data_IF_239081133142
#
_entry.id   IF_239081133142
#
_cell.length_a   1.000
_cell.length_b   1.000
_cell.length_c   1.000
_cell.angle_alpha   90.00
_cell.angle_beta   90.00
_cell.angle_gamma   90.00
#
_symmetry.space_group_name_H-M   'P 1'
#
loop_
_entity.id
_entity.type
_entity.pdbx_description
1 polymer ?
#
# COMPACT_ATOMS: atom_id res chain seq x y z
N UNK A 1 -15.33 21.57 13.92
CA UNK A 1 -13.52 20.68 14.47
C UNK A 1 -13.65 19.21 14.08
N UNK A 2 -13.28 18.57 13.54
CA UNK A 2 -13.27 16.88 13.62
C UNK A 2 -11.43 16.96 14.08
N UNK A 3 -11.72 15.80 14.62
CA UNK A 3 -10.16 15.09 14.63
C UNK A 3 -9.53 13.62 13.80
N UNK A 4 -9.47 13.51 13.30
CA UNK A 4 -9.07 11.88 12.39
C UNK A 4 -7.90 11.39 12.91
N UNK A 5 -8.39 10.09 13.36
CA UNK A 5 -7.58 8.93 14.38
C UNK A 5 -7.08 8.08 12.37
N UNK A 6 -5.57 8.26 12.38
CA UNK A 6 -5.03 7.21 11.26
C UNK A 6 -4.66 5.96 11.98
N UNK A 7 -4.98 5.37 11.52
CA UNK A 7 -4.69 3.98 12.02
C UNK A 7 -3.37 3.52 10.42
N UNK A 8 -2.30 2.80 11.51
CA UNK A 8 -1.31 2.57 10.18
C UNK A 8 -0.88 1.54 10.62
N UNK A 9 -0.30 0.38 9.60
CA UNK A 9 0.55 -1.23 10.10
C UNK A 9 2.09 -0.87 10.23
N UNK A 10 2.41 -1.36 10.72
CA UNK A 10 4.32 -1.47 11.50
C UNK A 10 5.17 -1.32 9.88
N UNK A 11 5.96 0.27 10.16
CA UNK A 11 6.61 0.09 8.67
C UNK A 11 7.24 -1.44 8.11
N UNK A 12 7.54 -1.96 8.49
CA UNK A 12 8.10 -3.68 8.31
C UNK A 12 6.89 -4.27 7.55
N UNK A 13 5.62 -4.36 7.76
CA UNK A 13 4.54 -5.18 7.30
C UNK A 13 4.74 -4.88 5.50
N UNK A 14 4.81 -6.17 4.84
CA UNK A 14 4.61 -6.23 3.55
C UNK A 14 3.47 -5.93 2.91
N UNK A 15 2.91 -5.31 1.73
CA UNK A 15 1.84 -4.78 1.57
C UNK A 15 2.05 -5.20 -0.42
N UNK A 16 0.95 -6.50 -0.45
CA UNK A 16 1.04 -6.89 -1.44
C UNK A 16 -0.47 -6.36 -1.89
N UNK A 17 -1.40 -6.62 -3.39
CA UNK A 17 -2.28 -6.87 -3.52
C UNK A 17 -3.41 -8.30 -3.10
N UNK A 18 -3.98 -8.22 -2.41
CA UNK A 18 -5.06 -9.41 -1.80
C UNK A 18 -5.02 -10.34 -2.96
N UNK A 19 -4.66 -11.85 -2.31
CA UNK A 19 -4.82 -12.74 -3.59
C UNK A 19 -6.08 -13.13 -3.72
N UNK A 20 -7.02 -13.03 -2.93
CA UNK A 20 -8.39 -13.41 -3.65
C UNK A 20 -9.04 -11.98 -4.50
N UNK A 21 -8.34 -10.69 -4.93
CA UNK A 21 -8.51 -10.11 -5.64
C UNK A 21 -7.87 -9.92 -6.95
N UNK A 22 -6.79 -10.63 -6.91
CA UNK A 22 -6.08 -10.98 -8.28
C UNK A 22 -6.14 -12.02 -9.34
N UNK A 23 -6.86 -11.56 -10.10
CA UNK A 23 -7.31 -12.78 -11.48
C UNK A 23 -6.93 -12.47 -12.51
N UNK A 24 -7.36 -13.34 -13.69
CA UNK A 24 -7.39 -13.22 -15.01
C UNK A 24 -7.90 -11.52 -15.34
N UNK A 25 -8.40 -11.30 -14.98
CA UNK A 25 -9.20 -10.22 -15.63
C UNK A 25 -8.70 -8.75 -14.91
N UNK A 26 -8.25 -9.11 -13.34
CA UNK A 26 -7.66 -7.74 -12.36
C UNK A 26 -6.23 -8.32 -12.44
N UNK A 27 -5.12 -8.32 -12.87
CA UNK A 27 -4.19 -8.20 -12.61
C UNK A 27 -3.38 -7.86 -11.48
N UNK A 28 -2.60 -8.13 -10.93
CA UNK A 28 -1.78 -7.45 -9.51
C UNK A 28 -0.97 -6.18 -10.44
N UNK A 29 -1.49 -5.22 -9.96
CA UNK A 29 -1.14 -3.95 -10.56
C UNK A 29 0.00 -3.25 -9.49
N UNK A 30 -0.04 -3.50 -8.33
CA UNK A 30 1.45 -3.46 -7.36
C UNK A 30 1.66 -4.51 -7.27
N UNK A 31 2.93 -4.20 -6.98
CA UNK A 31 4.57 -5.15 -6.55
C UNK A 31 4.41 -4.85 -4.67
N UNK A 32 4.70 -6.31 -4.39
CA UNK A 32 4.80 -6.08 -3.23
C UNK A 32 5.87 -5.49 -1.97
N UNK A 33 6.14 -4.52 -1.59
CA UNK A 33 6.73 -3.59 -0.65
C UNK A 33 6.64 -3.48 0.96
N UNK A 34 7.55 -2.94 1.23
CA UNK A 34 7.18 -2.11 2.58
C UNK A 34 6.17 -1.14 3.20
N UNK A 35 5.32 -1.07 3.60
CA UNK A 35 4.80 -0.28 4.24
C UNK A 35 5.44 1.35 4.69
N UNK A 36 7.07 1.31 4.82
CA UNK A 36 7.79 2.08 4.68
C UNK A 36 7.84 2.77 3.43
N UNK A 37 8.19 1.75 2.76
CA UNK A 37 8.46 2.35 1.16
C UNK A 37 7.38 2.84 0.24
N UNK A 38 6.17 2.17 0.97
CA UNK A 38 5.10 2.37 0.13
C UNK A 38 4.87 3.73 0.66
N UNK A 39 4.83 4.69 2.01
CA UNK A 39 4.73 5.59 2.40
C UNK A 39 5.37 6.50 1.57
N UNK A 40 6.78 6.31 1.69
CA UNK A 40 7.61 7.28 1.22
C UNK A 40 7.40 7.58 -0.06
N UNK A 41 6.99 6.22 -1.18
CA UNK A 41 6.64 7.11 -2.51
C UNK A 41 5.13 7.66 -2.49
N UNK A 42 4.41 7.69 -1.87
CA UNK A 42 2.87 8.08 -1.57
C UNK A 42 3.12 9.28 -1.49
N UNK A 43 4.20 9.59 -0.34
CA UNK A 43 4.44 11.45 0.06
C UNK A 43 5.31 11.90 -0.80
N UNK A 44 5.93 11.47 -1.40
CA UNK A 44 7.40 11.95 -2.39
C UNK A 44 6.44 11.85 -4.03
N UNK A 45 5.43 11.74 -4.26
CA UNK A 45 4.77 11.22 -5.62
C UNK A 45 5.77 10.51 -6.49
N UNK A 46 6.30 9.52 -6.14
CA UNK A 46 7.15 8.75 -6.90
C UNK A 46 6.12 7.53 -6.94
N UNK A 47 6.04 6.93 -8.71
CA UNK A 47 5.42 6.40 -9.00
C UNK A 47 5.42 4.57 -8.34
N UNK A 48 4.92 4.21 -8.20
CA UNK A 48 4.07 2.70 -7.72
C UNK A 48 4.16 1.08 -8.28
#
# INVERSE_FOLDING_TARGET
>A
MSWPMFLEPPPEVIICPHPWLVNGENPAKYKAKTFGDYCYCKLNNIPQ
#
